data_IF_073050946637
#
_entry.id   IF_073050946637
#
_cell.length_a   1.000
_cell.length_b   1.000
_cell.length_c   1.000
_cell.angle_alpha   90.00
_cell.angle_beta   90.00
_cell.angle_gamma   90.00
#
_symmetry.space_group_name_H-M   'P 1'
#
loop_
_entity.id
_entity.type
_entity.pdbx_description
1 polymer ?
#
# COMPACT_ATOMS: atom_id res chain seq x y z
N UNK A 1 22.04 68.55 -15.57
CA UNK A 1 21.26 67.66 -16.08
C UNK A 1 20.22 67.85 -17.33
N UNK A 2 20.11 67.47 -18.09
CA UNK A 2 19.13 67.99 -19.46
C UNK A 2 18.11 66.94 -18.94
N UNK A 3 16.88 67.72 -19.20
CA UNK A 3 15.66 66.75 -19.34
C UNK A 3 15.75 65.60 -20.13
N UNK A 4 16.62 65.35 -21.50
CA UNK A 4 16.57 64.42 -22.06
C UNK A 4 17.53 63.07 -21.50
N UNK A 5 18.49 63.23 -20.68
CA UNK A 5 19.10 62.28 -20.17
C UNK A 5 18.53 61.74 -18.75
N UNK A 6 17.78 62.47 -18.17
CA UNK A 6 16.34 61.82 -17.19
C UNK A 6 15.41 61.40 -17.42
N UNK A 7 14.47 61.50 -18.64
CA UNK A 7 13.77 60.39 -19.22
C UNK A 7 14.42 59.35 -19.68
N UNK A 8 15.72 59.53 -20.59
CA UNK A 8 16.80 58.01 -21.17
C UNK A 8 16.93 57.34 -20.02
N UNK A 9 17.01 58.10 -19.10
CA UNK A 9 17.63 56.93 -17.65
C UNK A 9 16.04 56.00 -17.00
N UNK A 10 15.42 57.03 -16.88
CA UNK A 10 13.85 56.49 -16.70
C UNK A 10 13.10 55.34 -17.53
N UNK A 11 13.22 55.46 -18.98
CA UNK A 11 12.77 54.61 -19.49
C UNK A 11 14.02 53.54 -19.86
N UNK A 12 15.22 53.09 -19.69
CA UNK A 12 15.70 52.32 -19.52
C UNK A 12 15.39 51.50 -18.06
N UNK A 13 15.41 52.07 -17.04
CA UNK A 13 15.15 51.44 -15.65
C UNK A 13 13.62 51.20 -15.73
N UNK A 14 12.73 51.23 -16.51
CA UNK A 14 11.09 50.66 -16.25
C UNK A 14 11.72 49.64 -16.89
N UNK A 15 12.04 49.83 -18.07
CA UNK A 15 12.46 48.76 -19.27
C UNK A 15 12.89 47.43 -18.24
N UNK A 16 13.95 47.56 -17.76
CA UNK A 16 14.96 46.34 -16.94
C UNK A 16 14.03 45.71 -15.62
N UNK A 17 13.37 46.67 -14.75
CA UNK A 17 12.31 46.32 -14.29
C UNK A 17 11.28 45.71 -14.98
N UNK A 18 10.74 46.16 -15.90
CA UNK A 18 9.68 44.85 -16.55
C UNK A 18 10.49 43.36 -17.48
N UNK A 19 11.95 43.53 -17.85
CA UNK A 19 12.44 42.76 -17.56
C UNK A 19 12.65 41.46 -16.81
N UNK A 20 12.91 41.98 -15.50
CA UNK A 20 13.38 40.72 -14.26
C UNK A 20 12.20 40.59 -14.03
N UNK A 21 10.74 41.41 -13.35
CA UNK A 21 9.80 40.67 -13.51
C UNK A 21 9.34 39.61 -14.19
N UNK A 22 9.32 39.62 -15.73
CA UNK A 22 9.47 38.38 -16.40
C UNK A 22 10.06 37.41 -16.15
N UNK A 23 11.54 37.97 -15.83
CA UNK A 23 12.58 36.56 -15.45
C UNK A 23 11.72 35.89 -14.15
N UNK A 24 11.45 36.69 -13.25
CA UNK A 24 11.17 36.01 -11.76
C UNK A 24 9.90 35.15 -11.83
N UNK A 25 8.79 35.88 -12.67
CA UNK A 25 7.47 35.29 -12.83
C UNK A 25 7.51 33.76 -13.45
N UNK A 26 8.32 33.36 -14.73
CA UNK A 26 9.23 32.31 -15.49
C UNK A 26 10.06 31.78 -14.77
N UNK A 27 10.51 32.46 -13.61
CA UNK A 27 11.35 31.25 -12.78
C UNK A 27 10.40 30.74 -11.83
N UNK A 28 9.55 30.93 -11.11
CA UNK A 28 7.96 30.62 -10.31
C UNK A 28 7.48 29.69 -10.79
N UNK A 29 6.87 30.19 -12.28
CA UNK A 29 6.55 28.92 -13.20
C UNK A 29 7.03 27.68 -13.07
N UNK A 30 8.59 27.81 -13.42
CA UNK A 30 8.90 26.72 -13.51
C UNK A 30 9.37 26.21 -12.16
N UNK A 31 9.22 26.89 -11.24
CA UNK A 31 9.51 26.21 -9.86
C UNK A 31 8.38 25.22 -9.14
N UNK A 32 7.17 25.57 -9.48
CA UNK A 32 6.13 25.62 -9.56
C UNK A 32 5.58 23.92 -9.95
N UNK A 33 6.17 23.64 -11.57
CA UNK A 33 6.22 22.54 -12.14
C UNK A 33 7.15 21.90 -11.90
N UNK A 34 8.44 22.11 -11.41
CA UNK A 34 9.32 20.91 -11.12
C UNK A 34 8.37 20.41 -9.28
N UNK A 35 7.83 21.19 -8.59
CA UNK A 35 7.17 20.78 -7.68
C UNK A 35 5.91 19.95 -8.09
N UNK A 36 5.28 20.21 -8.89
CA UNK A 36 4.39 19.31 -8.88
C UNK A 36 4.56 18.17 -9.65
N UNK A 37 5.72 18.35 -10.86
CA UNK A 37 6.28 16.99 -11.28
C UNK A 37 6.89 15.62 -10.42
N UNK A 38 7.75 16.48 -8.67
CA UNK A 38 7.71 15.75 -8.22
C UNK A 38 6.86 14.80 -7.24
N UNK A 39 6.05 15.78 -7.07
CA UNK A 39 4.77 15.33 -6.05
C UNK A 39 3.61 13.96 -6.95
N UNK A 40 3.84 14.14 -8.28
CA UNK A 40 3.31 13.39 -8.60
C UNK A 40 4.03 11.76 -8.57
N UNK A 41 5.74 11.93 -8.99
CA UNK A 41 6.53 10.97 -9.21
C UNK A 41 6.33 10.23 -7.80
N UNK A 42 6.34 10.97 -6.56
CA UNK A 42 6.06 9.99 -5.21
C UNK A 42 4.94 9.71 -5.13
N UNK A 43 3.73 10.51 -5.50
CA UNK A 43 2.39 9.58 -5.98
C UNK A 43 2.05 8.23 -6.55
N UNK A 44 2.77 8.08 -7.98
CA UNK A 44 2.78 7.50 -8.47
C UNK A 44 3.64 5.79 -7.80
N UNK A 45 4.89 6.26 -7.23
CA UNK A 45 5.49 5.31 -6.62
C UNK A 45 4.76 4.71 -5.37
N UNK A 46 4.10 6.05 -4.55
CA UNK A 46 3.32 4.99 -3.31
C UNK A 46 2.32 4.54 -4.07
N UNK A 47 1.53 4.94 -4.97
CA UNK A 47 0.85 3.60 -5.64
C UNK A 47 0.73 2.44 -6.16
N UNK A 48 1.87 2.52 -6.99
CA UNK A 48 2.63 1.25 -7.12
C UNK A 48 3.24 0.33 -5.91
N UNK A 49 4.05 1.24 -5.23
CA UNK A 49 3.53 -0.02 -3.57
C UNK A 49 2.71 -0.43 -3.14
N UNK A 50 2.06 0.12 -2.92
CA UNK A 50 0.21 0.10 -2.33
C UNK A 50 -0.13 -0.90 -3.61
N UNK A 51 -0.12 -1.04 -4.57
CA UNK A 51 -0.88 -2.02 -5.33
C UNK A 51 -0.27 -3.18 -5.50
N UNK A 52 1.27 -3.46 -4.98
CA UNK A 52 2.10 -4.46 -5.40
C UNK A 52 2.06 -5.22 -3.79
N UNK A 53 1.94 -4.14 -3.02
CA UNK A 53 1.51 -4.89 -1.30
C UNK A 53 0.54 -5.28 -1.20
N UNK A 54 -0.90 -4.83 -2.05
CA UNK A 54 -1.88 -5.50 -1.92
C UNK A 54 -2.20 -6.47 -2.64
N UNK A 55 -1.16 -7.00 -4.06
CA UNK A 55 -1.83 -8.27 -4.62
C UNK A 55 -0.63 -8.94 -4.14
N UNK A 56 0.12 -8.68 -3.81
CA UNK A 56 1.25 -9.79 -2.65
C UNK A 56 0.24 -10.21 -1.07
N UNK A 57 -0.58 -9.55 -1.24
CA UNK A 57 -0.89 -9.93 0.47
C UNK A 57 -2.69 -10.79 0.04
N UNK A 58 -3.02 -10.66 -0.66
CA UNK A 58 -4.38 -11.13 -1.71
C UNK A 58 -3.64 -12.63 -1.80
N UNK A 59 -2.82 -13.19 -2.27
CA UNK A 59 -2.02 -14.10 -2.76
C UNK A 59 -1.84 -15.02 -1.77
N UNK A 60 -0.99 -13.98 -1.11
CA UNK A 60 -0.99 -14.74 0.59
C UNK A 60 -2.07 -15.54 1.38
N UNK A 61 -2.85 -14.28 1.04
CA UNK A 61 -4.45 -15.12 1.51
C UNK A 61 -4.86 -15.72 0.83
N UNK A 62 -4.75 -15.98 -0.64
CA UNK A 62 -5.62 -17.28 -0.85
C UNK A 62 -4.60 -18.81 -1.08
N UNK A 63 -3.26 -18.29 -0.56
CA UNK A 63 -2.32 -19.52 -0.55
C UNK A 63 -2.50 -20.23 1.28
N UNK A 64 -2.88 -19.20 1.88
CA UNK A 64 -3.32 -19.43 3.34
C UNK A 64 -4.78 -19.65 3.78
N UNK A 65 -5.33 -20.09 2.38
CA UNK A 65 -6.59 -20.38 2.70
C UNK A 65 -7.14 -22.14 2.49
N UNK A 66 -7.85 -22.89 3.71
CA UNK A 66 -7.47 -23.99 3.52
C UNK A 66 -8.41 -24.39 2.35
N UNK A 67 -8.35 -25.72 1.60
CA UNK A 67 -9.29 -26.22 1.00
C UNK A 67 -10.23 -26.13 1.50
N UNK A 68 -11.92 -25.46 0.92
CA UNK A 68 -12.88 -25.68 1.31
C UNK A 68 -13.44 -26.82 1.71
N UNK A 69 -12.98 -28.12 1.05
CA UNK A 69 -13.63 -29.65 1.90
C UNK A 69 -13.11 -29.55 3.19
N UNK A 70 -12.30 -28.94 3.29
CA UNK A 70 -11.28 -29.37 5.02
C UNK A 70 -12.36 -28.19 5.90
N UNK A 71 -12.36 -26.86 5.34
CA UNK A 71 -13.42 -25.99 5.95
C UNK A 71 -14.35 -26.40 6.35
N UNK A 72 -15.29 -27.35 5.64
CA UNK A 72 -17.10 -27.71 5.34
C UNK A 72 -16.71 -29.48 6.56
N UNK A 73 -15.74 -29.96 6.22
CA UNK A 73 -15.46 -31.15 7.19
C UNK A 73 -15.09 -30.93 8.41
N UNK A 74 -13.86 -29.71 8.66
CA UNK A 74 -14.03 -29.36 10.05
C UNK A 74 -14.90 -28.37 11.02
N UNK A 75 -16.02 -27.69 10.36
CA UNK A 75 -17.18 -26.89 10.76
C UNK A 75 -18.19 -28.30 11.29
N UNK A 76 -18.57 -29.48 10.49
CA UNK A 76 -19.10 -30.32 10.75
C UNK A 76 -18.81 -30.96 11.94
N UNK A 77 -17.14 -31.30 12.51
CA UNK A 77 -16.60 -32.17 13.25
C UNK A 77 -17.06 -31.32 14.57
N UNK A 78 -16.78 -30.01 14.73
CA UNK A 78 -17.11 -29.18 15.90
C UNK A 78 -18.40 -28.86 15.67
N UNK A 79 -19.69 -29.42 15.84
CA UNK A 79 -20.94 -28.61 15.14
C UNK A 79 -21.27 -27.78 15.21
N UNK A 80 -20.72 -26.98 14.19
CA UNK A 80 -20.76 -25.36 13.80
C UNK A 80 -20.45 -24.35 14.48
N UNK A 81 -19.35 -25.06 16.41
CA UNK A 81 -18.88 -24.07 16.83
C UNK A 81 -17.45 -23.87 15.94
N UNK A 82 -17.32 -22.39 15.54
CA UNK A 82 -16.19 -21.83 14.80
C UNK A 82 -14.92 -21.39 16.02
N UNK A 83 -15.62 -21.14 17.21
CA UNK A 83 -14.88 -20.20 17.85
C UNK A 83 -13.99 -21.59 18.66
N UNK A 84 -14.62 -22.95 18.36
CA UNK A 84 -13.34 -23.81 19.20
C UNK A 84 -12.65 -24.60 17.86
N UNK A 85 -12.98 -24.19 16.69
CA UNK A 85 -12.40 -24.75 15.43
C UNK A 85 -11.32 -23.49 15.80
N UNK A 86 -11.53 -21.96 15.44
CA UNK A 86 -10.41 -21.45 15.47
C UNK A 86 -9.27 -21.65 17.01
N UNK A 87 -9.67 -21.84 17.65
CA UNK A 87 -8.65 -22.20 19.36
C UNK A 87 -8.37 -23.77 18.58
N UNK A 88 -8.64 -25.00 18.10
CA UNK A 88 -8.15 -26.07 17.83
C UNK A 88 -6.69 -25.57 16.50
N UNK A 89 -6.76 -24.44 15.45
CA UNK A 89 -5.94 -24.64 14.77
C UNK A 89 -5.09 -24.02 15.08
N UNK A 90 -5.21 -22.54 16.10
CA UNK A 90 -4.26 -21.67 16.74
C UNK A 90 -3.09 -22.67 17.29
N UNK A 91 -3.70 -23.69 18.46
CA UNK A 91 -2.95 -24.52 19.23
C UNK A 91 -2.15 -25.34 18.29
N UNK A 92 -2.61 -26.30 16.71
CA UNK A 92 -1.72 -26.48 16.50
C UNK A 92 -0.76 -25.57 15.86
N UNK A 93 -0.85 -24.41 15.31
CA UNK A 93 -0.04 -23.38 15.06
C UNK A 93 0.87 -23.55 15.55
N UNK A 94 0.54 -22.94 16.90
CA UNK A 94 1.34 -23.04 18.28
C UNK A 94 2.61 -24.16 18.06
N UNK A 95 2.29 -25.61 18.05
CA UNK A 95 2.65 -26.46 18.45
C UNK A 95 3.23 -26.92 17.32
N UNK A 96 3.56 -26.79 16.22
CA UNK A 96 4.06 -26.87 14.94
C UNK A 96 4.06 -26.22 13.90
N UNK A 97 4.88 -25.33 14.40
CA UNK A 97 5.49 -23.84 13.75
C UNK A 97 5.97 -24.21 12.24
N UNK A 98 5.72 -23.61 11.13
CA UNK A 98 5.95 -23.20 9.43
C UNK A 98 5.10 -24.08 8.42
N UNK A 99 4.51 -25.15 9.17
CA UNK A 99 3.06 -25.67 7.99
C UNK A 99 2.32 -24.51 7.26
N UNK A 100 2.13 -25.89 6.47
CA UNK A 100 0.99 -24.82 5.78
C UNK A 100 -0.40 -24.45 6.01
N UNK A 101 -1.29 -23.62 5.42
CA UNK A 101 -2.67 -23.62 6.30
C UNK A 101 -3.07 -25.24 5.90
N UNK A 102 -3.44 -25.73 5.35
CA UNK A 102 -3.81 -26.78 4.73
C UNK A 102 -3.62 -28.30 5.99
N UNK A 103 -2.24 -28.16 6.30
CA UNK A 103 -1.67 -29.34 7.23
C UNK A 103 -2.19 -29.00 8.67
N UNK A 104 -2.59 -27.76 9.08
CA UNK A 104 -2.90 -27.24 10.17
C UNK A 104 -4.44 -27.50 10.19
N UNK A 105 -5.23 -27.72 9.14
CA UNK A 105 -6.64 -27.92 8.72
C UNK A 105 -6.31 -29.90 9.38
N UNK A 106 -5.93 -30.36 8.43
CA UNK A 106 -5.92 -31.54 8.16
C UNK A 106 -5.84 -32.68 9.35
N UNK A 107 -4.61 -31.94 10.15
CA UNK A 107 -4.29 -32.18 11.46
C UNK A 107 -5.52 -31.78 12.48
N UNK A 108 -5.42 -31.18 12.96
CA UNK A 108 -7.34 -30.43 13.35
C UNK A 108 -8.08 -31.55 13.60
N UNK A 109 -8.72 -31.73 12.36
CA UNK A 109 -9.57 -33.00 11.84
C UNK A 109 -8.94 -34.27 11.79
N UNK A 110 -7.96 -34.48 12.11
CA UNK A 110 -7.60 -36.11 12.66
C UNK A 110 -7.34 -36.18 13.78
N UNK A 111 -7.10 -35.57 14.47
CA UNK A 111 -6.71 -35.66 16.22
C UNK A 111 -8.29 -35.22 16.61
N UNK A 112 -9.22 -34.67 15.68
CA UNK A 112 -10.95 -34.74 16.37
C UNK A 112 -11.26 -36.35 15.84
N UNK A 113 -11.10 -36.55 14.40
CA UNK A 113 -11.96 -37.98 14.79
C UNK A 113 -10.93 -39.12 15.04
N UNK A 114 -9.91 -38.61 15.43
CA UNK A 114 -9.24 -39.95 16.82
C UNK A 114 -10.09 -40.18 17.67
N UNK A 115 -10.09 -38.76 18.27
CA UNK A 115 -10.79 -38.53 19.64
C UNK A 115 -12.25 -39.15 19.76
N UNK A 116 -13.08 -38.83 18.76
CA UNK A 116 -14.45 -39.44 18.36
C UNK A 116 -14.71 -40.99 18.10
N UNK A 117 -13.90 -41.88 17.45
CA UNK A 117 -13.31 -43.06 17.61
C UNK A 117 -13.32 -44.06 19.29
N UNK A 118 -13.55 -43.12 20.35
CA UNK A 118 -13.05 -43.79 21.42
C UNK A 118 -14.64 -43.63 22.70
#
# INVERSE_FOLDING_TARGET
>A
MNDWEKFTKQAFDSFLEGVNHAVEETQKNFQELSNQTQQFIDEMIQEGEAKYNEWCNQQQNYQNRPREELRQRLFTLVHGDWTLAERLLDLARRNNPGHSEDWYWEKVIYDLERDHRY
#
